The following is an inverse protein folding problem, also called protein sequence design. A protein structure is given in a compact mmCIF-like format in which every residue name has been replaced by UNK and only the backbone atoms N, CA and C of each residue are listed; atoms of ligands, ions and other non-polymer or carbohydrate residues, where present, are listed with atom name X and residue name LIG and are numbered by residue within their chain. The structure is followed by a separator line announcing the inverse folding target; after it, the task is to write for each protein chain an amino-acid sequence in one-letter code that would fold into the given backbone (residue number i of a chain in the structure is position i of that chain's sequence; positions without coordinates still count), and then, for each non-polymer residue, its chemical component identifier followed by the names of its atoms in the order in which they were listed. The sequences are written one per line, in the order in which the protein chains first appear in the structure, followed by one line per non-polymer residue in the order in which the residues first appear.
data_IF_244592761282
#
_entry.id   IF_244592761282
#
_cell.length_a   1.000
_cell.length_b   1.000
_cell.length_c   1.000
_cell.angle_alpha   90.00
_cell.angle_beta   90.00
_cell.angle_gamma   90.00
#
_symmetry.space_group_name_H-M   'P 1'
#
loop_
_entity.id
_entity.type
_entity.pdbx_description
1 polymer ?
#
# COMPACT_ATOMS: atom_id res chain seq x y z
N UNK A 1 26.75 -43.15 48.21
CA UNK A 1 25.59 -42.16 47.92
C UNK A 1 25.65 -41.40 46.33
N UNK A 2 25.21 -42.09 45.50
CA UNK A 2 25.25 -41.59 43.94
C UNK A 2 23.70 -40.18 44.49
N UNK A 3 24.40 -39.24 43.80
CA UNK A 3 23.89 -37.73 43.37
C UNK A 3 23.22 -38.03 41.81
N UNK A 4 22.08 -38.27 41.91
CA UNK A 4 20.99 -38.11 40.56
C UNK A 4 21.11 -36.69 39.85
N UNK A 5 21.85 -36.41 38.94
CA UNK A 5 21.54 -35.26 38.54
C UNK A 5 20.68 -35.16 37.68
N UNK A 6 19.79 -34.08 37.99
CA UNK A 6 18.50 -34.33 37.29
C UNK A 6 18.48 -33.08 36.17
N UNK A 7 19.18 -32.90 35.08
CA UNK A 7 19.34 -32.26 34.01
C UNK A 7 17.98 -32.08 33.82
N UNK A 8 16.79 -30.80 33.23
CA UNK A 8 15.75 -30.83 33.23
C UNK A 8 15.71 -31.55 31.67
N UNK A 9 14.68 -31.93 31.08
CA UNK A 9 14.48 -32.14 29.74
C UNK A 9 14.72 -30.86 28.72
N UNK A 10 15.24 -30.96 27.89
CA UNK A 10 15.31 -29.92 27.06
C UNK A 10 13.66 -30.05 25.92
N UNK A 11 12.90 -28.80 26.28
CA UNK A 11 11.68 -28.76 25.43
C UNK A 11 11.72 -29.28 23.94
N UNK A 12 11.45 -30.56 23.26
CA UNK A 12 11.55 -31.17 22.20
C UNK A 12 10.86 -29.45 21.07
N UNK A 13 11.89 -28.86 20.64
CA UNK A 13 11.63 -27.98 19.68
C UNK A 13 12.29 -28.40 18.46
N UNK A 14 10.86 -27.97 17.37
CA UNK A 14 11.01 -28.78 16.11
C UNK A 14 12.12 -28.09 15.75
N UNK A 15 13.18 -28.91 15.50
CA UNK A 15 14.55 -28.35 14.25
C UNK A 15 13.91 -28.09 13.06
N UNK A 16 14.14 -26.93 12.69
CA UNK A 16 14.48 -25.96 11.53
C UNK A 16 12.81 -24.66 11.63
N UNK A 17 12.68 -24.88 12.68
CA UNK A 17 11.28 -23.60 12.88
C UNK A 17 12.27 -22.47 13.78
N UNK A 18 12.94 -21.50 13.30
CA UNK A 18 13.17 -20.09 13.77
C UNK A 18 11.83 -19.50 14.08
N UNK A 19 11.60 -19.20 15.22
CA UNK A 19 10.37 -18.69 16.09
C UNK A 19 11.03 -16.79 15.85
N UNK A 20 11.00 -16.59 14.69
CA UNK A 20 12.04 -15.24 14.88
C UNK A 20 10.59 -14.08 14.29
N UNK A 21 10.65 -13.07 15.35
CA UNK A 21 9.14 -12.81 15.29
C UNK A 21 9.76 -11.65 14.48
N UNK A 22 9.19 -11.81 12.90
CA UNK A 22 9.83 -10.67 11.79
C UNK A 22 8.83 -9.60 12.56
N UNK A 23 9.40 -8.31 12.52
CA UNK A 23 8.50 -7.23 12.56
C UNK A 23 7.85 -6.66 11.37
N UNK A 24 6.90 -6.00 11.52
CA UNK A 24 5.47 -5.87 10.80
C UNK A 24 5.15 -4.26 10.75
N UNK A 25 5.62 -3.40 10.19
CA UNK A 25 4.27 -1.79 10.59
C UNK A 25 3.49 -1.72 9.57
N UNK A 26 2.26 -2.09 9.83
CA UNK A 26 1.31 -1.77 8.76
C UNK A 26 1.31 -0.18 8.62
N UNK A 27 1.44 0.51 7.50
CA UNK A 27 0.62 1.44 6.87
C UNK A 27 -0.79 1.87 5.69
N UNK A 28 -1.90 2.41 6.73
CA UNK A 28 -3.27 2.33 5.87
C UNK A 28 -3.22 3.98 5.55
N UNK A 29 -3.84 3.95 4.59
CA UNK A 29 -3.55 5.14 3.85
C UNK A 29 -5.37 5.30 3.05
N UNK A 30 -6.21 6.57 3.85
CA UNK A 30 -7.52 6.68 3.58
C UNK A 30 -7.77 8.05 2.72
N UNK A 31 -8.29 7.85 1.30
CA UNK A 31 -8.28 8.78 0.20
C UNK A 31 -10.12 8.74 0.38
N UNK A 32 -10.61 9.53 0.75
CA UNK A 32 -12.52 10.16 0.93
C UNK A 32 -12.39 11.42 -0.20
N UNK A 33 -13.27 11.44 -1.15
CA UNK A 33 -13.55 12.61 -1.97
C UNK A 33 -14.83 13.54 -0.77
N UNK A 34 -15.27 12.48 0.54
CA UNK A 34 -16.07 13.20 1.20
C UNK A 34 -15.49 14.10 2.57
N UNK A 35 -16.60 14.41 3.43
CA UNK A 35 -16.21 15.14 4.56
C UNK A 35 -15.55 14.44 5.93
N UNK A 36 -15.60 13.02 6.05
CA UNK A 36 -15.32 12.63 7.23
C UNK A 36 -14.18 11.71 6.72
N UNK A 37 -13.21 11.42 7.66
CA UNK A 37 -12.12 10.34 8.07
C UNK A 37 -11.18 9.61 7.08
N UNK A 38 -10.92 10.81 5.68
CA UNK A 38 -9.79 10.38 5.14
C UNK A 38 -9.21 11.94 3.95
N UNK A 39 -7.77 11.61 3.49
CA UNK A 39 -7.51 12.41 3.08
C UNK A 39 -8.60 13.15 1.84
N UNK A 40 -8.83 14.44 2.34
CA UNK A 40 -9.74 15.83 1.13
C UNK A 40 -9.44 16.12 -0.06
N UNK A 41 -10.33 16.71 -0.82
CA UNK A 41 -9.76 17.50 -1.83
C UNK A 41 -8.69 18.77 -1.05
N UNK A 42 -8.83 18.96 0.11
CA UNK A 42 -8.20 20.31 0.48
C UNK A 42 -6.66 20.06 1.00
N UNK A 43 -6.56 18.16 1.23
CA UNK A 43 -5.16 17.62 1.37
C UNK A 43 -4.51 17.32 0.22
N UNK A 44 -4.99 18.28 -1.21
CA UNK A 44 -4.35 17.66 -2.34
C UNK A 44 -3.56 19.29 -2.36
N UNK A 45 -2.32 18.68 -2.78
CA UNK A 45 -1.13 20.51 -2.67
C UNK A 45 -0.56 19.59 -3.90
N UNK A 46 -0.38 20.62 -5.07
CA UNK A 46 0.28 20.43 -5.98
C UNK A 46 -0.87 19.47 -7.17
N UNK A 47 0.62 18.61 -7.15
CA UNK A 47 0.30 17.05 -8.51
C UNK A 47 0.21 16.28 -7.08
N UNK A 48 -0.62 16.11 -5.81
CA UNK A 48 -0.91 14.81 -4.79
C UNK A 48 -1.86 14.71 -3.98
N UNK A 49 -2.19 14.22 -2.90
CA UNK A 49 -2.20 14.53 -1.43
C UNK A 49 -1.20 14.26 -0.94
N UNK A 50 -1.39 14.70 0.03
CA UNK A 50 0.03 14.54 1.74
C UNK A 50 -1.07 14.37 2.85
N UNK A 51 -0.64 12.90 3.20
CA UNK A 51 -1.06 11.67 4.16
C UNK A 51 -0.60 11.67 5.54
N UNK A 52 -0.72 12.67 6.31
CA UNK A 52 -0.47 12.58 7.47
C UNK A 52 -0.69 11.32 8.67
N UNK A 53 0.24 10.36 9.12
CA UNK A 53 0.43 9.24 9.48
C UNK A 53 -0.30 9.34 10.80
N UNK A 54 -0.55 10.53 11.54
CA UNK A 54 -0.88 10.69 13.12
C UNK A 54 0.55 10.47 13.72
N UNK A 55 1.24 9.90 13.61
CA UNK A 55 2.80 9.26 14.60
C UNK A 55 3.74 9.23 13.74
N UNK A 56 4.90 9.84 14.29
CA UNK A 56 6.17 9.64 13.32
C UNK A 56 6.82 7.94 13.87
N UNK A 57 6.67 7.49 12.51
CA UNK A 57 7.47 6.07 12.58
C UNK A 57 9.31 6.28 11.96
N UNK A 58 9.78 6.08 13.03
CA UNK A 58 11.35 5.63 13.03
C UNK A 58 11.47 4.81 12.34
N UNK A 59 11.97 4.59 11.12
CA UNK A 59 12.59 3.68 10.28
C UNK A 59 14.30 3.83 10.74
N UNK A 60 14.82 2.62 11.00
CA UNK A 60 16.00 2.67 11.81
C UNK A 60 16.82 1.69 10.96
N UNK A 61 16.65 0.84 9.88
CA UNK A 61 17.34 -0.08 8.95
C UNK A 61 16.77 0.44 7.54
N UNK A 62 17.46 -0.88 6.64
CA UNK A 62 16.72 -0.91 5.52
C UNK A 62 15.35 -1.45 5.76
N UNK A 63 14.79 -1.24 5.09
CA UNK A 63 13.13 -1.74 5.26
C UNK A 63 12.81 -1.91 3.30
N UNK A 64 11.99 -3.28 3.66
CA UNK A 64 11.43 -3.66 2.24
C UNK A 64 9.83 -3.27 2.36
N UNK A 65 9.00 -2.71 1.18
CA UNK A 65 7.58 -2.16 1.58
C UNK A 65 7.46 -2.90 0.44
N UNK A 66 5.95 -3.61 0.96
CA UNK A 66 4.62 -4.59 0.33
C UNK A 66 3.68 -3.59 0.52
N UNK A 67 3.15 -3.33 -1.23
CA UNK A 67 1.31 -3.38 -0.88
C UNK A 67 0.80 -4.42 -0.41
N UNK A 68 -0.14 -4.67 0.09
CA UNK A 68 -0.83 -5.52 1.11
C UNK A 68 -1.90 -5.57 0.34
N UNK A 69 -2.98 -4.17 0.06
CA UNK A 69 -4.67 -4.52 -0.42
C UNK A 69 -4.21 -3.00 -1.23
N UNK A 70 -5.33 -2.97 -2.13
CA UNK A 70 -6.03 -1.85 -2.90
C UNK A 70 -7.23 -1.86 -2.92
N UNK A 71 -7.99 -0.88 -2.28
CA UNK A 71 -9.68 -1.23 -2.25
C UNK A 71 -9.60 0.30 -2.88
N UNK A 72 -11.33 0.01 -3.66
CA UNK A 72 -11.71 0.99 -3.91
C UNK A 72 -13.75 0.93 -3.69
N UNK A 73 -14.15 2.03 -3.49
CA UNK A 73 -15.50 2.15 -3.76
C UNK A 73 -15.86 3.41 -4.62
N UNK A 74 -16.86 3.34 -5.51
CA UNK A 74 -17.37 4.55 -6.24
C UNK A 74 -16.24 4.76 -7.18
N UNK A 75 -15.42 3.93 -7.49
CA UNK A 75 -14.05 4.48 -8.57
C UNK A 75 -14.74 4.61 -9.78
N UNK A 76 -13.72 4.81 -10.65
CA UNK A 76 -13.71 4.79 -12.20
C UNK A 76 -13.99 3.18 -12.53
N UNK A 77 -14.91 2.47 -13.03
CA UNK A 77 -14.85 1.17 -13.87
C UNK A 77 -14.04 1.01 -15.13
N UNK A 78 -13.74 -0.56 -15.04
CA UNK A 78 -12.65 -0.04 -16.31
C UNK A 78 -13.76 -0.46 -17.59
N UNK A 79 -13.47 0.43 -18.66
CA UNK A 79 -14.38 1.11 -19.69
C UNK A 79 -13.27 1.16 -20.90
N UNK A 80 -12.16 0.59 -20.95
CA UNK A 80 -11.44 0.44 -22.27
C UNK A 80 -10.69 1.98 -22.64
N UNK A 81 -10.85 2.80 -21.71
CA UNK A 81 -10.59 4.40 -22.20
C UNK A 81 -9.59 4.92 -21.43
N UNK A 82 -8.45 3.90 -20.86
CA UNK A 82 -7.40 4.40 -19.86
C UNK A 82 -7.82 4.30 -18.76
N UNK A 83 -9.15 3.12 -18.46
CA UNK A 83 -9.07 3.03 -17.26
C UNK A 83 -9.12 1.60 -16.43
N UNK A 84 -8.14 1.05 -17.16
CA UNK A 84 -7.63 -0.27 -16.68
C UNK A 84 -6.46 -0.60 -15.44
N UNK A 85 -6.00 0.39 -15.24
CA UNK A 85 -5.13 0.30 -14.26
C UNK A 85 -5.19 1.71 -13.78
N UNK A 86 -5.00 1.65 -12.20
CA UNK A 86 -4.42 2.78 -11.36
C UNK A 86 -2.70 2.83 -11.30
N UNK A 87 -2.41 4.27 -11.53
CA UNK A 87 -0.92 4.31 -11.29
C UNK A 87 -0.83 5.10 -9.88
N UNK A 88 -0.16 4.52 -8.97
CA UNK A 88 0.42 4.69 -7.59
C UNK A 88 2.00 5.42 -7.32
N UNK A 89 1.94 6.70 -7.22
CA UNK A 89 3.08 7.10 -6.58
C UNK A 89 3.12 7.50 -5.40
N UNK A 90 4.34 7.27 -4.27
CA UNK A 90 4.66 7.75 -3.26
C UNK A 90 6.16 8.31 -3.23
N UNK A 91 6.25 9.38 -3.01
CA UNK A 91 7.10 10.46 -2.94
C UNK A 91 8.26 9.32 -1.95
N UNK A 92 8.35 9.10 -0.96
CA UNK A 92 8.63 8.59 0.33
C UNK A 92 9.03 7.15 -0.24
N UNK A 93 8.35 6.27 -1.10
CA UNK A 93 8.91 5.48 -1.49
C UNK A 93 10.04 5.20 -2.50
N UNK A 94 11.13 5.08 -2.45
CA UNK A 94 12.14 5.50 -3.48
C UNK A 94 12.02 4.11 -4.26
N UNK A 95 10.79 4.33 -5.03
CA UNK A 95 10.29 3.31 -5.71
C UNK A 95 10.77 3.16 -7.38
N UNK A 96 11.77 2.13 -7.95
CA UNK A 96 12.29 1.93 -9.37
C UNK A 96 11.95 1.31 -9.99
N UNK A 97 10.66 2.01 -10.69
CA UNK A 97 10.78 1.13 -12.36
C UNK A 97 11.21 1.69 -13.16
N UNK A 98 11.34 0.84 -14.09
CA UNK A 98 11.59 1.09 -15.71
C UNK A 98 10.77 0.77 -16.54
N UNK A 99 9.99 2.01 -17.11
CA UNK A 99 9.15 1.81 -18.20
C UNK A 99 9.81 2.68 -19.43
N UNK A 100 9.32 2.47 -20.95
CA UNK A 100 8.62 3.54 -21.86
C UNK A 100 7.94 4.78 -21.85
N UNK A 101 7.31 4.46 -20.70
CA UNK A 101 6.04 5.52 -20.82
C UNK A 101 6.48 6.18 -19.08
N UNK A 102 6.59 7.36 -19.56
CA UNK A 102 7.26 8.58 -18.11
C UNK A 102 5.89 8.77 -17.27
N UNK A 103 4.89 8.51 -17.62
CA UNK A 103 3.88 8.13 -16.29
C UNK A 103 4.15 7.30 -15.73
N UNK A 104 4.64 5.87 -15.89
CA UNK A 104 4.91 4.99 -15.08
C UNK A 104 5.71 4.94 -14.67
N UNK A 105 6.43 5.84 -14.50
CA UNK A 105 8.01 5.44 -14.30
C UNK A 105 8.20 5.96 -12.62
N UNK A 106 8.87 5.28 -11.87
CA UNK A 106 8.92 5.48 -10.33
C UNK A 106 7.34 5.37 -9.42
N UNK A 107 6.52 4.55 -10.03
CA UNK A 107 5.28 4.43 -9.89
C UNK A 107 4.29 2.70 -9.70
N UNK A 108 4.01 2.70 -8.64
CA UNK A 108 3.23 1.01 -8.65
C UNK A 108 2.20 1.31 -9.79
N UNK A 109 2.01 0.53 -10.41
CA UNK A 109 0.62 0.04 -11.34
C UNK A 109 -0.05 -1.09 -10.76
N UNK A 110 -1.31 -0.35 -10.55
CA UNK A 110 -2.61 -1.84 -9.92
C UNK A 110 -3.43 -1.90 -11.28
N UNK A 111 -4.19 -3.04 -11.29
CA UNK A 111 -5.06 -3.48 -12.19
C UNK A 111 -6.14 -2.79 -11.28
N UNK A 112 -7.04 -2.15 -12.38
CA UNK A 112 -8.38 -1.66 -12.37
C UNK A 112 -9.55 -3.22 -12.45
N UNK A 113 -9.80 -3.57 -11.10
CA UNK A 113 -10.52 -4.94 -11.63
C UNK A 113 -12.37 -4.60 -11.31
N UNK A 114 -12.28 -3.45 -11.39
CA UNK A 114 -13.80 -3.00 -10.91
C UNK A 114 -14.81 -3.16 -12.16
N UNK A 115 -16.31 -4.32 -12.59
CA UNK A 115 -16.04 -4.61 -13.37
C UNK A 115 -16.70 -3.21 -14.42
N UNK A 116 -17.04 -3.10 -15.37
CA UNK A 116 -17.99 -2.32 -16.54
C UNK A 116 -19.33 -2.66 -15.81
N UNK A 117 -20.15 -2.59 -15.35
CA UNK A 117 -21.67 -2.55 -15.46
C UNK A 117 -22.30 -2.69 -16.27
N UNK A 118 -22.30 -2.61 -17.94
CA UNK A 118 -22.70 -2.59 -18.53
C UNK A 118 -23.80 -1.67 -19.17
N UNK A 119 -23.76 -0.34 -18.35
CA UNK A 119 -24.12 0.83 -18.38
C UNK A 119 -24.90 1.16 -17.59
N UNK A 120 -24.52 1.16 -16.43
CA UNK A 120 -25.46 1.28 -15.05
C UNK A 120 -24.07 1.87 -14.15
N UNK A 121 -24.08 3.27 -14.60
CA UNK A 121 -23.10 4.12 -13.74
C UNK A 121 -23.52 4.57 -11.71
N UNK A 122 -24.82 3.65 -11.43
CA UNK A 122 -25.05 4.17 -10.57
C UNK A 122 -24.74 2.86 -9.16
N UNK A 123 -24.45 1.93 -9.85
CA UNK A 123 -23.81 1.17 -8.70
C UNK A 123 -22.49 0.91 -8.19
N UNK A 124 -22.64 1.77 -7.13
CA UNK A 124 -21.22 1.88 -6.43
C UNK A 124 -20.75 0.91 -5.87
N UNK A 125 -19.65 0.31 -6.20
CA UNK A 125 -19.23 -1.57 -5.82
C UNK A 125 -17.70 -0.92 -5.14
N UNK A 126 -17.56 -1.78 -4.10
CA UNK A 126 -16.12 -2.05 -3.22
C UNK A 126 -15.78 -3.05 -4.07
N UNK A 127 -14.24 -2.40 -4.66
CA UNK A 127 -13.50 -3.85 -5.21
C UNK A 127 -12.35 -4.26 -4.79
N UNK A 128 -11.98 -4.80 -4.25
CA UNK A 128 -9.86 -5.29 -4.06
C UNK A 128 -9.59 -5.31 -5.63
N UNK A 129 -8.47 -4.36 -5.70
CA UNK A 129 -7.68 -4.51 -6.81
C UNK A 129 -6.19 -5.29 -6.37
N UNK A 130 -6.12 -6.78 -6.99
CA UNK A 130 -5.02 -7.62 -6.53
C UNK A 130 -4.63 -7.72 -8.00
N UNK A 131 -3.22 -8.34 -8.00
CA UNK A 131 -2.71 -8.69 -9.00
C UNK A 131 -2.50 -10.05 -7.48
N UNK A 132 -2.23 -11.10 -9.06
CA UNK A 132 -2.06 -12.12 -8.68
C UNK A 132 -0.46 -12.76 -7.88
N UNK A 133 0.22 -11.85 -8.26
CA UNK A 133 1.85 -12.42 -8.09
C UNK A 133 2.88 -11.40 -7.74
N UNK A 134 2.56 -9.99 -7.52
CA UNK A 134 3.60 -8.92 -7.54
C UNK A 134 2.89 -7.93 -5.78
N UNK A 135 3.62 -8.16 -4.74
CA UNK A 135 3.35 -7.06 -3.47
C UNK A 135 4.57 -6.28 -3.40
N UNK A 136 5.99 -6.88 -3.95
CA UNK A 136 7.00 -5.76 -3.70
C UNK A 136 7.06 -4.62 -3.98
N UNK A 137 6.93 -3.47 -3.55
CA UNK A 137 7.22 -1.96 -4.03
C UNK A 137 8.44 -1.30 -4.13
N UNK A 138 9.04 -1.47 -3.44
CA UNK A 138 10.70 -1.47 -3.00
C UNK A 138 11.17 -1.49 -1.60
N UNK A 139 12.37 -1.11 -1.44
CA UNK A 139 13.46 -0.59 -0.48
C UNK A 139 13.21 0.96 0.37
N UNK A 140 13.29 0.85 1.47
CA UNK A 140 13.61 2.22 1.74
C UNK A 140 14.55 2.35 2.69
N UNK A 141 15.36 3.28 2.54
CA UNK A 141 16.72 3.40 3.21
C UNK A 141 15.87 4.24 5.11
N UNK A 142 16.86 4.05 5.60
CA UNK A 142 16.48 4.44 7.39
C UNK A 142 16.36 6.18 6.83
N UNK A 143 14.96 6.16 7.98
CA UNK A 143 14.43 8.07 7.83
C UNK A 143 13.08 7.61 9.08
N UNK A 144 12.90 9.13 8.95
CA UNK A 144 11.61 9.43 9.96
C UNK A 144 10.36 9.42 8.75
N UNK A 145 9.23 9.09 9.41
CA UNK A 145 8.34 9.00 8.57
C UNK A 145 7.21 9.58 9.15
N UNK A 146 6.69 10.88 9.19
CA UNK A 146 5.51 11.50 9.60
C UNK A 146 4.42 11.76 8.61
N UNK A 147 4.49 12.44 7.48
CA UNK A 147 3.67 11.87 6.15
C UNK A 147 4.27 11.02 4.93
N UNK A 148 3.22 11.46 3.78
CA UNK A 148 3.15 10.67 2.58
C UNK A 148 2.76 11.42 1.59
N UNK A 149 3.38 11.72 0.58
CA UNK A 149 3.45 12.46 -0.60
C UNK A 149 2.44 11.59 -1.62
N UNK A 150 1.55 11.59 -1.75
CA UNK A 150 0.68 10.50 -2.67
C UNK A 150 0.19 11.14 -3.81
N UNK A 151 0.90 10.36 -5.43
CA UNK A 151 -0.06 10.36 -6.53
C UNK A 151 -0.69 9.10 -6.74
N UNK A 152 -2.01 9.52 -7.30
CA UNK A 152 -3.45 8.42 -7.91
C UNK A 152 -4.23 8.68 -8.59
N UNK A 153 -3.91 8.27 -9.64
CA UNK A 153 -4.65 8.75 -11.09
C UNK A 153 -4.60 6.87 -11.96
N UNK A 154 -5.70 7.34 -12.79
CA UNK A 154 -5.97 6.32 -13.69
C UNK A 154 -5.04 6.66 -14.91
N UNK A 155 -4.95 5.78 -16.21
CA UNK A 155 -4.30 5.65 -16.57
C UNK A 155 -4.48 7.14 -18.19
N UNK A 156 -5.48 7.55 -17.86
CA UNK A 156 -5.83 8.54 -18.29
C UNK A 156 -5.35 10.16 -17.83
N UNK A 157 -4.94 9.69 -16.73
CA UNK A 157 -4.09 10.84 -15.96
C UNK A 157 -5.30 11.55 -14.96
N UNK A 158 -6.74 11.05 -14.91
CA UNK A 158 -7.51 11.62 -14.15
C UNK A 158 -7.25 11.30 -12.61
N UNK A 159 -7.37 12.33 -11.77
CA UNK A 159 -6.83 11.54 -9.76
C UNK A 159 -8.04 11.39 -9.62
N UNK A 160 -8.24 10.03 -8.65
CA UNK A 160 -9.15 9.22 -8.01
C UNK A 160 -9.33 10.28 -6.67
N UNK A 161 -10.05 10.21 -6.23
CA UNK A 161 -10.83 10.73 -4.69
C UNK A 161 -10.83 11.77 -4.89
N UNK A 162 -10.97 12.45 -5.84
CA UNK A 162 -11.21 14.39 -6.06
C UNK A 162 -12.30 14.86 -5.92
N UNK A 163 -13.63 14.05 -5.81
CA UNK A 163 -14.63 14.23 -6.70
C UNK A 163 -15.59 13.15 -6.10
N UNK A 164 -16.75 13.42 -5.29
CA UNK A 164 -17.87 12.61 -5.04
C UNK A 164 -17.77 11.67 -3.83
N UNK A 165 -18.58 10.51 -4.02
CA UNK A 165 -18.36 9.67 -2.62
C UNK A 165 -17.23 8.61 -3.29
N UNK A 166 -16.46 8.78 -4.28
CA UNK A 166 -15.19 8.19 -4.25
C UNK A 166 -14.28 8.04 -2.97
N UNK A 167 -14.12 6.64 -2.82
CA UNK A 167 -13.15 6.21 -1.42
C UNK A 167 -12.10 5.37 -2.30
N UNK A 168 -10.68 5.46 -1.62
CA UNK A 168 -10.08 4.34 -1.77
C UNK A 168 -9.10 4.08 -0.32
N UNK A 169 -8.74 2.70 -0.19
CA UNK A 169 -7.97 2.44 0.79
C UNK A 169 -6.78 1.69 0.49
N UNK A 170 -5.49 2.23 0.96
CA UNK A 170 -4.21 1.44 0.53
C UNK A 170 -3.69 1.00 1.76
N UNK A 171 -3.54 -0.36 1.49
CA UNK A 171 -2.62 -0.76 2.60
C UNK A 171 -1.21 -1.22 2.24
N UNK A 172 0.53 -0.87 2.85
CA UNK A 172 1.17 -0.95 3.19
C UNK A 172 1.33 -2.05 4.57
N UNK A 173 2.69 -2.89 4.35
CA UNK A 173 3.12 -3.91 5.17
C UNK A 173 4.72 -3.02 5.02
N UNK A 174 5.23 -2.54 6.24
CA UNK A 174 6.61 -2.14 5.59
C UNK A 174 7.52 -3.78 6.36
N UNK A 175 8.75 -4.11 6.01
CA UNK A 175 9.53 -5.02 6.71
C UNK A 175 10.92 -4.60 6.97
N UNK A 176 11.10 -4.37 8.15
CA UNK A 176 12.71 -4.30 8.22
C UNK A 176 13.45 -5.46 8.40
N UNK A 177 14.62 -5.19 7.32
CA UNK A 177 15.47 -6.34 7.00
C UNK A 177 16.15 -6.93 8.30
N UNK A 178 16.39 -8.26 8.81
CA UNK A 178 17.27 -8.27 9.63
C UNK A 178 18.47 -7.83 9.66
N UNK A 179 19.66 -7.83 10.47
CA UNK A 179 21.25 -6.91 10.63
C UNK A 179 22.29 -8.15 9.87
#
# INVERSE_FOLDING_TARGET
MDRISLTPPELYGNIGYTNSIVERIPISIHLNGGTDGGLKTADQTGDGYRASLGDVINIDRVTDVFLDSFISYGTTKMDGSGKETYILGIKEFDIKTVSNNALLKNKILIPNTAPDPGGDPTTAATTLHRASKFNYVGTITPKKLKELTITLTDGASTQLGSAGTAKVWINFILIPREK
#
